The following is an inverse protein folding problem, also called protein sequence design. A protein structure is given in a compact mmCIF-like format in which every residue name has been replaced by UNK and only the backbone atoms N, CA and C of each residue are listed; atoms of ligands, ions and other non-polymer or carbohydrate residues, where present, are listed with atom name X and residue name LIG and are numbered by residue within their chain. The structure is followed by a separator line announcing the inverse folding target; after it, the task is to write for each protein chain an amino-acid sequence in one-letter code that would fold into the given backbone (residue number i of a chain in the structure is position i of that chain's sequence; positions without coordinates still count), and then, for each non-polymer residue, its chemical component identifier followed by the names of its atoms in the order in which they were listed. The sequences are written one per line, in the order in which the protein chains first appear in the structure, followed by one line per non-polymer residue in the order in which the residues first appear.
data_IF_472610073094
#
_entry.id   IF_472610073094
#
_cell.length_a   1.000
_cell.length_b   1.000
_cell.length_c   1.000
_cell.angle_alpha   90.00
_cell.angle_beta   90.00
_cell.angle_gamma   90.00
#
_symmetry.space_group_name_H-M   'P 1'
#
loop_
_entity.id
_entity.type
_entity.pdbx_description
1 polymer ?
#
# COMPACT_ATOMS: atom_id res chain seq x y z
N UNK A 1 5.79 9.42 -17.00
CA UNK A 1 4.97 9.17 -15.84
C UNK A 1 3.91 8.24 -16.21
N UNK A 2 3.23 7.82 -17.13
CA UNK A 2 2.01 6.87 -16.83
C UNK A 2 2.77 5.24 -17.16
N UNK A 3 3.97 5.40 -18.46
CA UNK A 3 4.29 3.60 -18.47
C UNK A 3 4.20 2.91 -16.96
N UNK A 4 5.13 3.61 -16.01
CA UNK A 4 5.30 2.79 -14.40
C UNK A 4 4.03 2.62 -13.87
N UNK A 5 2.83 3.69 -13.52
CA UNK A 5 1.40 3.31 -13.28
C UNK A 5 1.08 2.35 -14.15
N UNK A 6 1.02 2.44 -15.15
CA UNK A 6 0.46 0.83 -15.68
C UNK A 6 1.24 -0.41 -15.67
N UNK A 7 2.30 -0.56 -14.97
CA UNK A 7 3.07 -1.55 -14.74
C UNK A 7 2.80 -1.83 -13.15
N UNK A 8 1.88 -0.88 -12.42
CA UNK A 8 0.97 -1.23 -11.44
C UNK A 8 -0.06 -1.82 -11.46
N UNK A 9 -0.64 -1.63 -12.32
CA UNK A 9 -1.97 -1.83 -12.64
C UNK A 9 -3.04 -0.64 -12.29
N UNK A 10 -2.69 0.72 -12.12
CA UNK A 10 -3.00 1.43 -11.68
C UNK A 10 -3.92 2.24 -12.84
N UNK A 11 -5.01 1.66 -13.36
CA UNK A 11 -5.84 2.25 -14.65
C UNK A 11 -6.66 3.42 -14.30
N UNK A 12 -7.16 4.06 -15.18
CA UNK A 12 -7.76 5.48 -14.62
C UNK A 12 -9.29 4.67 -13.78
N UNK A 13 -9.93 3.64 -13.83
CA UNK A 13 -10.78 3.38 -13.19
C UNK A 13 -10.46 2.94 -11.17
N UNK A 14 -8.84 3.06 -11.14
CA UNK A 14 -8.62 2.63 -9.49
C UNK A 14 -9.67 4.20 -8.64
N UNK A 15 -9.90 3.72 -7.32
CA UNK A 15 -10.36 4.85 -7.03
C UNK A 15 -9.88 6.18 -6.78
N UNK A 16 -10.32 7.19 -5.75
CA UNK A 16 -9.99 8.73 -5.77
C UNK A 16 -8.71 8.35 -4.80
N UNK A 17 -8.98 7.96 -3.85
CA UNK A 17 -7.74 7.77 -2.70
C UNK A 17 -6.83 6.84 -3.52
N UNK A 18 -6.92 5.48 -4.16
CA UNK A 18 -5.71 4.58 -4.78
C UNK A 18 -4.96 5.50 -5.81
N UNK A 19 -5.44 6.35 -6.52
CA UNK A 19 -4.58 7.57 -7.24
C UNK A 19 -3.88 8.68 -6.29
N UNK A 20 -4.64 8.75 -5.66
CA UNK A 20 -4.06 10.25 -4.58
C UNK A 20 -2.92 9.43 -3.46
N UNK A 21 -3.03 8.61 -2.90
CA UNK A 21 -1.87 8.19 -2.19
C UNK A 21 -1.18 7.24 -2.95
N UNK A 22 -1.26 6.33 -4.57
CA UNK A 22 -0.58 5.71 -4.70
C UNK A 22 0.48 6.34 -5.87
N UNK A 23 0.20 7.22 -6.45
CA UNK A 23 0.20 8.29 -7.45
C UNK A 23 1.88 8.32 -6.72
N UNK A 24 1.44 9.68 -5.74
CA UNK A 24 2.99 10.33 -5.36
C UNK A 24 3.55 9.32 -4.59
N UNK A 25 3.93 8.40 -4.46
CA UNK A 25 4.36 7.30 -3.46
C UNK A 25 5.09 6.55 -4.62
N UNK A 26 4.15 6.16 -5.77
CA UNK A 26 4.95 6.08 -6.84
C UNK A 26 6.12 6.84 -6.92
N UNK A 27 6.07 8.32 -6.46
CA UNK A 27 7.07 9.70 -7.32
C UNK A 27 7.86 9.82 -6.67
N UNK A 28 7.94 9.61 -5.53
CA UNK A 28 8.89 9.35 -4.38
C UNK A 28 9.54 8.50 -4.18
N UNK A 29 10.82 8.67 -4.67
CA UNK A 29 11.48 7.01 -4.47
C UNK A 29 11.36 6.08 -4.13
N UNK A 30 10.08 5.51 -4.56
CA UNK A 30 9.96 4.15 -4.17
C UNK A 30 10.74 2.81 -4.21
N UNK A 31 12.00 3.13 -4.72
CA UNK A 31 12.78 1.64 -4.50
C UNK A 31 13.69 2.29 -2.98
N UNK A 32 13.42 3.59 -2.17
CA UNK A 32 13.29 3.55 -0.80
C UNK A 32 12.73 2.72 -0.34
N UNK A 33 11.34 3.37 -0.05
CA UNK A 33 10.56 2.74 0.14
C UNK A 33 10.33 1.25 0.49
N UNK A 34 10.25 0.54 -0.77
CA UNK A 34 10.11 -0.55 -1.12
C UNK A 34 11.42 -1.31 -0.59
N UNK A 35 12.93 -0.65 -0.81
CA UNK A 35 13.86 -1.80 -0.42
C UNK A 35 13.61 -1.54 0.91
N UNK A 36 13.37 -1.11 1.94
CA UNK A 36 13.32 -1.30 3.13
C UNK A 36 12.38 -1.76 3.71
N UNK A 37 11.10 -1.75 2.70
CA UNK A 37 10.01 -2.58 2.88
C UNK A 37 10.27 -4.22 2.60
N UNK A 38 11.29 -4.72 1.64
CA UNK A 38 11.17 -6.36 1.17
C UNK A 38 12.51 -6.56 2.35
N UNK A 39 13.55 -5.72 2.49
CA UNK A 39 14.30 -6.07 3.28
C UNK A 39 14.20 -6.40 4.73
N UNK A 40 12.97 -5.58 5.85
CA UNK A 40 12.21 -6.33 6.62
C UNK A 40 11.39 -7.17 6.86
N UNK A 41 10.72 -7.34 5.43
CA UNK A 41 9.52 -7.91 5.30
C UNK A 41 10.17 -9.74 4.82
N UNK A 42 11.38 -9.76 3.51
CA UNK A 42 11.09 -11.14 3.11
C UNK A 42 12.55 -11.47 3.10
N UNK A 43 13.33 -11.44 4.00
CA UNK A 43 14.82 -10.85 4.19
C UNK A 43 14.35 -12.91 4.57
N UNK A 44 14.02 -13.40 4.62
CA UNK A 44 14.46 -14.96 4.66
C UNK A 44 13.26 -15.80 3.34
N UNK A 45 12.79 -14.94 2.60
CA UNK A 45 12.32 -15.52 1.30
C UNK A 45 13.07 -15.57 -0.17
N UNK A 46 14.35 -16.55 -0.15
CA UNK A 46 14.30 -16.84 -1.27
C UNK A 46 13.90 -16.64 -2.52
N UNK A 47 12.79 -17.02 -2.70
CA UNK A 47 11.94 -16.57 -4.11
C UNK A 47 11.91 -15.65 -4.80
N UNK A 48 11.58 -14.73 -4.31
CA UNK A 48 11.46 -13.49 -5.05
C UNK A 48 13.31 -13.01 -4.81
N UNK A 49 14.29 -12.93 -5.77
CA UNK A 49 15.16 -12.12 -6.00
C UNK A 49 15.24 -11.71 -6.69
N UNK A 50 14.46 -11.24 -7.85
CA UNK A 50 14.56 -10.29 -8.42
C UNK A 50 13.53 -8.76 -8.16
N UNK A 51 14.59 -7.78 -7.99
CA UNK A 51 13.73 -6.12 -7.10
C UNK A 51 12.38 -6.06 -8.16
N UNK A 52 12.45 -6.00 -9.67
CA UNK A 52 11.89 -5.17 -10.65
C UNK A 52 10.53 -6.15 -10.30
N UNK A 53 10.28 -7.45 -10.35
CA UNK A 53 9.02 -8.23 -9.55
C UNK A 53 8.26 -8.05 -8.49
N UNK A 54 9.26 -7.88 -7.06
CA UNK A 54 9.02 -7.30 -5.76
C UNK A 54 8.51 -6.10 -5.82
N UNK A 55 9.11 -5.21 -6.58
CA UNK A 55 8.37 -3.47 -6.75
C UNK A 55 6.79 -4.14 -7.30
N UNK A 56 6.98 -4.16 -8.61
CA UNK A 56 5.38 -4.85 -9.17
C UNK A 56 4.36 -5.75 -8.30
N UNK A 57 5.15 -6.29 -7.68
CA UNK A 57 4.05 -6.85 -6.71
C UNK A 57 3.83 -6.19 -5.51
N UNK A 58 4.35 -5.58 -4.54
CA UNK A 58 4.38 -4.44 -3.15
C UNK A 58 3.28 -3.50 -3.88
N UNK A 59 2.99 -3.02 -4.77
CA UNK A 59 2.49 -2.22 -4.97
C UNK A 59 1.14 -2.12 -5.84
N UNK A 60 1.20 -3.20 -6.33
CA UNK A 60 -0.46 -3.96 -6.47
C UNK A 60 -1.03 -4.19 -5.24
N UNK A 61 -0.15 -4.71 -4.46
CA UNK A 61 -0.95 -5.02 -3.13
C UNK A 61 -0.96 -4.01 -2.11
N UNK A 62 -0.37 -3.00 -2.25
CA UNK A 62 -0.94 -1.61 -1.54
C UNK A 62 -1.82 -0.94 -2.14
N UNK A 63 -1.82 -0.56 -4.04
CA UNK A 63 -2.84 -0.68 -4.13
C UNK A 63 -4.12 -0.90 -3.76
N UNK A 64 -4.00 -2.17 -3.78
CA UNK A 64 -5.92 -2.76 -3.80
C UNK A 64 -5.77 -2.85 -1.71
N UNK A 65 -4.55 -2.45 -1.58
CA UNK A 65 -5.39 -2.49 0.43
C UNK A 65 -5.69 -0.94 0.55
N UNK A 66 -5.01 0.24 -0.75
CA UNK A 66 -6.16 1.47 -0.29
C UNK A 66 -7.36 1.37 -1.12
N UNK A 67 -7.36 0.57 -2.33
CA UNK A 67 -8.83 0.40 -2.74
C UNK A 67 -10.33 -0.26 -1.96
N UNK A 68 -9.33 -0.82 -0.95
CA UNK A 68 -10.10 -1.61 0.23
C UNK A 68 -10.90 -0.75 0.85
N UNK A 69 -9.50 0.12 1.78
CA UNK A 69 -9.94 1.14 2.27
C UNK A 69 -11.16 2.38 2.34
N UNK A 70 -10.74 2.71 0.54
CA UNK A 70 -11.89 3.58 0.06
C UNK A 70 -12.98 2.83 -0.34
N UNK A 71 -13.07 1.75 -0.64
CA UNK A 71 -14.44 1.11 -0.73
C UNK A 71 -14.94 0.89 0.71
N UNK A 72 -14.45 0.77 1.91
CA UNK A 72 -15.30 0.01 3.58
C UNK A 72 -16.02 2.11 3.79
N UNK A 73 -15.45 3.04 2.98
CA UNK A 73 -15.36 3.87 3.40
C UNK A 73 -16.79 4.49 2.60
N UNK A 74 -16.68 4.13 1.45
CA UNK A 74 -17.69 3.94 0.38
C UNK A 74 -19.03 3.21 1.05
N UNK A 75 -18.84 2.41 1.23
CA UNK A 75 -19.91 1.35 1.92
C UNK A 75 -20.36 1.96 3.17
N UNK A 76 -19.50 2.67 3.77
CA UNK A 76 -20.32 4.35 5.11
C UNK A 76 -20.85 4.78 4.58
N UNK A 77 -20.87 4.91 3.09
CA UNK A 77 -21.68 6.25 2.66
C UNK A 77 -21.17 7.50 2.71
N UNK A 78 -20.09 7.58 2.74
CA UNK A 78 -19.30 9.13 2.15
C UNK A 78 -19.34 8.93 1.05
N UNK A 79 -19.27 10.09 0.60
CA UNK A 79 -19.22 10.96 -0.81
C UNK A 79 -17.50 11.01 -0.86
N UNK A 80 -17.15 11.55 -2.19
CA UNK A 80 -16.33 11.71 -2.88
C UNK A 80 -15.35 12.51 -2.50
N UNK A 81 -16.00 13.64 -2.10
CA UNK A 81 -15.80 14.58 -1.48
C UNK A 81 -15.45 14.99 0.06
N UNK A 82 -15.61 14.22 0.61
CA UNK A 82 -15.58 13.51 2.20
C UNK A 82 -14.51 12.40 1.85
N UNK A 83 -14.15 11.91 0.91
CA UNK A 83 -13.17 11.05 0.92
C UNK A 83 -11.82 11.58 0.92
N UNK A 84 -12.04 12.85 0.29
CA UNK A 84 -10.59 13.73 0.14
C UNK A 84 -9.78 14.13 1.83
N UNK A 85 -10.44 13.87 2.51
CA UNK A 85 -9.63 14.18 4.01
C UNK A 85 -9.36 12.98 4.35
N UNK A 86 -9.37 11.81 3.96
CA UNK A 86 -8.40 10.79 4.40
C UNK A 86 -7.09 10.84 3.66
N UNK A 87 -6.93 11.64 1.98
CA UNK A 87 -6.11 11.63 1.39
C UNK A 87 -4.25 11.34 2.48
N UNK A 88 -4.33 12.98 2.78
CA UNK A 88 -2.95 12.66 4.13
C UNK A 88 -2.85 12.01 5.01
N UNK A 89 -3.67 11.82 5.74
CA UNK A 89 -3.62 10.38 7.06
C UNK A 89 -3.71 9.12 6.71
N UNK A 90 -4.09 8.51 5.54
CA UNK A 90 -3.74 7.49 4.65
C UNK A 90 -2.44 7.32 4.02
N UNK A 91 -2.22 8.67 3.50
CA UNK A 91 -0.37 8.66 3.11
C UNK A 91 0.78 8.41 4.21
N UNK A 92 0.21 8.92 5.73
CA UNK A 92 1.05 9.13 6.88
C UNK A 92 1.46 7.70 7.39
N UNK A 93 -0.14 7.20 7.17
CA UNK A 93 -0.57 5.88 7.82
C UNK A 93 0.22 4.49 6.78
N UNK A 94 0.33 4.72 5.42
CA UNK A 94 1.53 3.57 5.05
C UNK A 94 2.64 3.95 4.69
N UNK A 95 3.05 5.20 5.07
CA UNK A 95 4.62 5.56 5.69
C UNK A 95 4.95 5.21 7.22
N UNK A 96 4.11 4.83 7.95
CA UNK A 96 4.29 4.69 9.53
C UNK A 96 5.27 2.87 9.12
N UNK A 97 6.38 3.15 10.54
CA UNK A 97 7.29 2.00 10.25
C UNK A 97 6.56 0.40 10.31
N UNK A 98 5.40 0.84 11.39
CA UNK A 98 4.74 -0.29 11.64
C UNK A 98 4.06 -1.10 11.10
N UNK A 99 3.20 0.05 10.49
CA UNK A 99 2.43 -0.38 9.02
C UNK A 99 2.98 -0.71 8.07
N UNK A 100 4.15 -0.06 7.85
CA UNK A 100 4.65 -0.96 6.38
C UNK A 100 5.57 -2.78 6.95
N UNK A 101 5.81 -2.47 8.28
CA UNK A 101 6.06 -4.18 8.39
C UNK A 101 4.78 -5.35 8.22
N UNK A 102 4.03 -4.57 8.96
CA UNK A 102 2.65 -5.55 9.16
C UNK A 102 2.10 -5.79 7.53
N UNK A 103 1.99 -4.44 6.81
CA UNK A 103 1.69 -4.98 5.18
C UNK A 103 2.68 -6.37 4.43
N UNK A 104 3.90 -5.93 5.22
CA UNK A 104 5.00 -6.60 4.45
C UNK A 104 5.04 -8.11 5.15
N UNK A 105 4.75 -8.23 6.04
CA UNK A 105 4.58 -9.67 6.51
C UNK A 105 3.40 -10.80 6.18
N UNK A 106 2.41 -10.07 4.75
CA UNK A 106 1.73 -10.90 4.42
C UNK A 106 2.50 -11.31 2.89
N UNK A 107 3.62 -11.11 2.81
CA UNK A 107 4.81 -12.05 1.33
C UNK A 107 5.61 -13.08 2.48
N UNK A 108 5.56 -13.05 3.40
CA UNK A 108 6.63 -14.23 4.61
C UNK A 108 5.58 -15.54 3.98
N UNK A 109 6.95 -16.34 4.13
CA UNK A 109 5.90 -18.08 3.63
C UNK A 109 5.47 -18.19 5.03
N UNK A 110 4.36 -18.87 4.62
CA UNK A 110 3.77 -19.58 5.92
C UNK A 110 2.54 -18.04 6.47
N UNK A 111 2.62 -16.72 5.71
CA UNK A 111 1.83 -16.09 6.96
C UNK A 111 0.22 -16.71 6.72
N UNK A 112 -0.53 -16.47 8.14
CA UNK A 112 -1.70 -16.93 7.99
C UNK A 112 -3.00 -15.82 8.02
N UNK A 113 -1.91 -14.59 8.85
CA UNK A 113 -2.65 -13.52 9.11
C UNK A 113 -2.08 -11.84 9.81
N UNK A 114 -2.04 -11.00 9.34
CA UNK A 114 -1.60 -9.82 9.79
C UNK A 114 -1.80 -9.37 10.93
N UNK A 115 -1.34 -8.52 11.72
CA UNK A 115 -1.69 -7.91 12.47
C UNK A 115 -2.53 -6.69 12.78
N UNK A 116 -3.78 -7.16 12.71
CA UNK A 116 -5.06 -6.40 12.27
C UNK A 116 -5.01 -5.58 13.85
N UNK A 117 -4.34 -6.15 14.68
CA UNK A 117 -5.12 -5.06 16.19
C UNK A 117 -4.11 -3.77 15.91
N UNK A 118 -2.68 -3.94 15.29
CA UNK A 118 -1.44 -2.89 15.56
C UNK A 118 -2.14 -1.92 14.31
N UNK A 119 -2.65 -2.87 13.23
CA UNK A 119 -3.34 -1.69 11.78
C UNK A 119 -4.02 -0.94 12.94
N UNK A 120 -5.20 -1.24 13.09
CA UNK A 120 -6.59 -0.45 14.03
C UNK A 120 -5.75 0.96 14.83
N UNK A 121 -5.07 0.21 15.80
CA UNK A 121 -4.45 1.06 16.77
C UNK A 121 -3.92 2.52 16.45
N UNK A 122 -2.85 1.70 15.32
CA UNK A 122 -1.87 2.83 14.50
C UNK A 122 -2.43 4.33 13.49
N UNK A 123 -3.86 3.79 13.57
CA UNK A 123 -4.53 4.61 13.00
C UNK A 123 -4.92 5.89 13.47
N UNK A 124 -4.36 7.13 12.63
CA UNK A 124 -4.72 7.96 14.06
C UNK A 124 -5.78 9.29 12.70
N UNK A 125 -6.67 9.19 13.63
CA UNK A 125 -7.80 10.67 12.93
C UNK A 125 -7.19 12.13 12.97
#
# INVERSE_FOLDING_TARGET
MLDWLAVWGISSAGGYLAKEVIGPLAKEALEDYTKDFFKESIKDYTGLSDQNTQKKLFGKALKEFVALVEKELEDADLSKQELKQYTKPLKQYIKDKSIKAILGSAFRYGCQQLDTETLAKTWIE
#
